data_IF_200509399015
#
_entry.id   IF_200509399015
#
_cell.length_a   1.000
_cell.length_b   1.000
_cell.length_c   1.000
_cell.angle_alpha   90.00
_cell.angle_beta   90.00
_cell.angle_gamma   90.00
#
_symmetry.space_group_name_H-M   'P 1'
#
loop_
_entity.id
_entity.type
_entity.pdbx_description
1 polymer ?
#
# COMPACT_ATOMS: atom_id res chain seq x y z
N UNK A 1 43.48 -59.79 16.65
CA UNK A 1 43.61 -57.97 16.51
C UNK A 1 41.82 -57.74 16.01
N UNK A 2 41.09 -57.11 17.08
CA UNK A 2 40.16 -56.58 16.77
C UNK A 2 39.56 -55.22 16.66
N UNK A 3 39.89 -54.93 15.24
CA UNK A 3 39.44 -53.31 15.44
C UNK A 3 38.05 -53.10 15.65
N UNK A 4 37.77 -52.43 16.82
CA UNK A 4 36.59 -51.73 17.02
C UNK A 4 36.36 -50.11 16.61
N UNK A 5 35.18 -50.45 15.56
CA UNK A 5 34.45 -49.57 14.88
C UNK A 5 33.60 -48.24 15.57
N UNK A 6 34.17 -47.33 16.59
CA UNK A 6 33.27 -46.27 16.59
C UNK A 6 32.19 -46.02 15.94
N UNK A 7 31.14 -45.71 15.74
CA UNK A 7 29.56 -45.20 15.00
C UNK A 7 29.40 -43.80 15.84
N UNK A 8 30.14 -42.75 15.13
CA UNK A 8 29.28 -41.09 15.93
C UNK A 8 28.44 -41.07 15.01
N UNK A 9 27.61 -41.37 16.12
CA UNK A 9 25.81 -40.84 15.22
C UNK A 9 25.86 -39.67 15.81
N UNK A 10 26.04 -38.85 14.21
CA UNK A 10 25.40 -37.23 13.69
C UNK A 10 24.27 -36.66 14.40
N UNK A 11 23.86 -35.98 15.67
CA UNK A 11 22.79 -35.23 15.58
C UNK A 11 22.43 -34.15 14.32
N UNK A 12 21.98 -34.64 13.84
CA UNK A 12 21.00 -33.82 12.65
C UNK A 12 20.47 -32.59 13.54
N UNK A 13 20.89 -31.55 13.74
CA UNK A 13 19.81 -30.60 14.58
C UNK A 13 19.15 -29.73 13.22
N UNK A 14 17.53 -30.26 13.44
CA UNK A 14 16.64 -29.52 12.10
C UNK A 14 16.80 -28.24 12.66
N UNK A 15 17.26 -26.90 11.92
CA UNK A 15 17.11 -26.10 11.72
C UNK A 15 15.72 -25.69 11.27
N UNK A 16 14.86 -25.90 11.66
CA UNK A 16 13.32 -25.47 11.37
C UNK A 16 13.11 -24.01 11.95
N UNK A 17 12.62 -23.21 10.85
CA UNK A 17 11.49 -22.20 11.34
C UNK A 17 12.69 -20.46 11.16
N UNK A 18 12.90 -20.04 10.74
CA UNK A 18 12.69 -18.50 9.80
C UNK A 18 12.55 -18.17 8.76
N UNK A 19 11.41 -18.35 8.28
CA UNK A 19 11.15 -18.27 6.97
C UNK A 19 9.63 -17.59 6.78
N UNK A 20 9.25 -16.61 7.86
CA UNK A 20 7.95 -15.88 7.60
C UNK A 20 8.08 -14.52 7.57
N UNK A 21 9.09 -14.03 7.44
CA UNK A 21 9.56 -12.80 7.08
C UNK A 21 9.89 -11.72 5.52
N UNK A 22 10.32 -12.86 4.76
CA UNK A 22 10.95 -12.76 3.52
C UNK A 22 9.88 -13.23 2.26
N UNK A 23 8.41 -13.46 2.61
CA UNK A 23 7.64 -13.56 1.25
C UNK A 23 7.50 -12.32 0.35
N UNK A 24 8.18 -12.52 -1.17
CA UNK A 24 8.05 -10.99 -1.77
C UNK A 24 6.39 -10.57 -1.80
N UNK A 25 6.47 -9.32 -2.04
CA UNK A 25 4.92 -8.32 -1.54
C UNK A 25 4.05 -9.03 -2.67
N UNK A 26 2.92 -9.01 -2.61
CA UNK A 26 1.80 -10.05 -3.35
C UNK A 26 2.16 -8.97 -4.98
N UNK A 27 2.63 -9.40 -6.01
CA UNK A 27 2.29 -8.97 -7.53
C UNK A 27 0.79 -8.57 -7.63
N UNK A 28 -0.17 -8.69 -6.99
CA UNK A 28 -1.38 -8.36 -7.55
C UNK A 28 -2.16 -8.13 -6.29
N UNK A 29 -3.00 -6.98 -6.42
CA UNK A 29 -3.99 -6.48 -5.19
C UNK A 29 -5.07 -7.45 -5.32
N UNK A 30 -5.34 -7.46 -3.54
CA UNK A 30 -6.72 -8.71 -3.57
C UNK A 30 -7.61 -8.02 -4.23
N UNK A 31 -8.71 -8.83 -4.49
CA UNK A 31 -10.03 -8.52 -4.60
C UNK A 31 -10.63 -8.07 -3.87
N UNK A 32 -11.96 -7.56 -3.29
CA UNK A 32 -12.77 -7.55 -2.04
C UNK A 32 -12.24 -6.86 -1.05
N UNK A 33 -11.18 -5.81 -1.16
CA UNK A 33 -10.64 -5.00 -0.21
C UNK A 33 -11.83 -3.98 -0.09
N UNK A 34 -12.31 -3.42 1.25
CA UNK A 34 -12.65 -2.14 1.36
C UNK A 34 -12.24 -1.74 2.88
N UNK A 35 -12.30 -0.18 3.08
CA UNK A 35 -12.34 0.55 4.01
C UNK A 35 -13.10 1.38 4.21
N UNK A 36 -13.12 2.05 5.26
CA UNK A 36 -14.16 3.13 5.93
C UNK A 36 -13.56 4.77 5.38
N UNK A 37 -14.59 5.41 4.40
CA UNK A 37 -14.87 6.75 4.65
C UNK A 37 -15.26 7.96 5.44
N UNK A 38 -14.35 8.12 6.11
CA UNK A 38 -14.13 8.87 7.80
C UNK A 38 -15.44 9.95 7.27
N UNK A 39 -15.66 10.22 5.92
CA UNK A 39 -16.61 11.75 5.83
C UNK A 39 -18.07 11.05 5.52
N UNK A 40 -18.13 9.91 5.16
CA UNK A 40 -19.61 9.54 5.23
C UNK A 40 -19.88 8.23 5.88
N UNK A 41 -19.12 7.70 6.90
CA UNK A 41 -19.30 6.37 7.99
C UNK A 41 -19.56 5.13 6.61
N UNK A 42 -19.45 5.24 5.42
CA UNK A 42 -19.58 4.26 4.73
C UNK A 42 -18.66 3.15 4.24
N UNK A 43 -18.86 2.09 4.17
CA UNK A 43 -17.30 1.34 3.59
C UNK A 43 -17.30 1.63 2.22
N UNK A 44 -16.25 1.80 1.44
CA UNK A 44 -15.80 2.16 0.01
C UNK A 44 -14.79 0.67 -0.37
N UNK A 45 -15.56 -0.40 -1.32
CA UNK A 45 -14.41 -0.68 -1.79
C UNK A 45 -13.55 -0.40 -3.05
N UNK A 46 -12.70 -1.53 -2.68
CA UNK A 46 -11.43 -0.97 -3.36
C UNK A 46 -11.14 -1.33 -5.27
N UNK A 47 -12.12 -0.58 -5.62
CA UNK A 47 -12.26 -1.03 -7.52
C UNK A 47 -10.94 -0.73 -8.17
N UNK A 48 -10.08 -1.52 -8.67
CA UNK A 48 -8.89 -1.36 -9.52
C UNK A 48 -9.22 -1.24 -10.47
N UNK A 49 -10.53 -1.85 -11.80
CA UNK A 49 -10.86 -1.37 -12.47
C UNK A 49 -11.51 0.40 -13.06
N UNK A 50 -11.82 0.90 -11.92
CA UNK A 50 -11.63 2.36 -12.59
C UNK A 50 -10.77 2.97 -12.71
N UNK A 51 -9.31 2.36 -12.77
CA UNK A 51 -8.28 3.25 -13.43
C UNK A 51 -7.27 2.98 -12.83
N UNK A 52 -6.00 3.65 -12.99
CA UNK A 52 -4.61 3.64 -11.79
C UNK A 52 -4.69 4.53 -10.91
N UNK A 53 -4.59 3.11 -9.70
CA UNK A 53 -4.57 3.71 -8.59
C UNK A 53 -3.45 3.64 -7.74
N UNK A 54 -3.28 4.65 -7.19
CA UNK A 54 -2.15 4.98 -6.43
C UNK A 54 -3.08 5.13 -4.95
N UNK A 55 -1.90 4.27 -3.69
CA UNK A 55 -2.83 3.68 -2.68
C UNK A 55 -1.34 4.59 -1.78
N UNK A 56 -1.62 5.68 -1.02
CA UNK A 56 -0.82 6.39 -0.08
C UNK A 56 -1.41 5.99 1.42
N UNK A 57 -0.34 4.95 2.10
CA UNK A 57 -0.58 4.57 3.60
C UNK A 57 -0.15 6.00 4.14
N UNK A 58 -0.80 6.41 5.23
CA UNK A 58 -0.64 7.10 6.31
C UNK A 58 -0.70 7.39 7.32
N UNK A 59 -0.87 8.28 8.58
CA UNK A 59 -1.59 8.78 9.57
C UNK A 59 -1.41 9.91 10.15
N UNK A 60 -2.31 10.56 10.48
CA UNK A 60 -2.20 12.16 11.01
C UNK A 60 -1.23 12.52 12.07
N UNK A 61 -0.53 11.75 12.07
CA UNK A 61 0.48 11.95 13.18
C UNK A 61 1.87 11.32 13.16
N UNK A 62 2.04 11.07 11.51
CA UNK A 62 2.99 10.96 10.94
C UNK A 62 3.75 12.10 10.04
N UNK A 63 4.44 12.67 10.54
CA UNK A 63 4.81 13.63 10.05
C UNK A 63 5.82 13.69 8.92
N UNK A 64 6.68 12.44 8.23
CA UNK A 64 7.31 12.39 6.95
C UNK A 64 6.39 12.30 5.87
N UNK A 65 4.70 11.28 6.46
CA UNK A 65 3.92 11.22 5.65
C UNK A 65 3.13 12.60 5.35
N UNK A 66 2.85 13.55 6.13
CA UNK A 66 2.55 15.06 5.83
C UNK A 66 3.69 15.63 5.28
N UNK A 67 4.45 15.86 5.18
CA UNK A 67 5.71 16.20 4.71
C UNK A 67 5.61 15.74 2.61
N UNK A 68 5.27 15.21 2.84
CA UNK A 68 4.62 14.47 1.36
C UNK A 68 3.26 14.96 0.17
N UNK A 69 2.29 15.49 1.17
CA UNK A 69 0.88 16.34 0.65
C UNK A 69 1.05 17.19 -0.32
N UNK A 70 2.18 18.27 -0.14
CA UNK A 70 1.78 19.31 -1.35
C UNK A 70 2.58 17.94 -2.81
N UNK A 71 3.05 16.82 -2.80
CA UNK A 71 3.64 16.65 -3.84
C UNK A 71 2.29 15.78 -4.42
N UNK A 72 1.36 15.14 -3.23
CA UNK A 72 0.05 14.47 -3.94
C UNK A 72 -0.56 15.14 -4.03
N UNK A 73 -0.89 16.37 -4.27
CA UNK A 73 -1.68 17.24 -4.64
C UNK A 73 -1.42 17.77 -6.26
N UNK A 74 0.08 17.49 -6.15
CA UNK A 74 0.59 18.09 -7.12
C UNK A 74 0.33 16.69 -8.80
N UNK A 75 0.67 15.36 -8.27
CA UNK A 75 0.55 14.45 -8.62
C UNK A 75 -1.09 14.21 -9.00
N UNK A 76 -1.76 14.14 -8.05
CA UNK A 76 -3.28 14.46 -8.42
C UNK A 76 -3.89 15.51 -9.41
N UNK A 77 -3.40 16.37 -9.43
CA UNK A 77 -4.27 17.59 -10.03
C UNK A 77 -3.18 17.63 -11.87
N UNK A 78 -1.80 16.78 -11.84
CA UNK A 78 -1.37 16.51 -12.80
C UNK A 78 -2.31 15.48 -13.43
N UNK A 79 -2.86 14.37 -13.07
CA UNK A 79 -3.33 13.06 -13.43
C UNK A 79 -4.95 12.69 -13.52
N UNK A 80 -5.46 13.40 -12.42
CA UNK A 80 -6.73 13.63 -12.49
C UNK A 80 -7.67 13.32 -13.79
N UNK A 81 -7.56 14.05 -14.65
CA UNK A 81 -8.23 14.15 -15.51
C UNK A 81 -8.05 12.45 -16.71
N UNK A 82 -6.96 12.27 -16.60
CA UNK A 82 -6.51 10.63 -17.57
C UNK A 82 -6.96 9.57 -16.52
N UNK A 83 -7.57 10.18 -15.57
CA UNK A 83 -7.90 9.09 -14.97
C UNK A 83 -7.17 8.31 -13.93
N UNK A 84 -6.22 8.74 -13.21
CA UNK A 84 -5.53 8.64 -12.07
C UNK A 84 -6.31 8.56 -10.54
N UNK A 85 -6.30 7.61 -9.92
CA UNK A 85 -7.05 7.77 -8.67
C UNK A 85 -5.86 7.87 -7.27
N UNK A 86 -5.89 8.83 -6.26
CA UNK A 86 -4.94 8.56 -5.40
C UNK A 86 -6.37 8.50 -4.09
N UNK A 87 -5.89 7.40 -3.38
CA UNK A 87 -6.56 7.20 -2.02
C UNK A 87 -5.54 7.12 -1.17
N UNK A 88 -5.49 7.84 -0.02
CA UNK A 88 -5.19 8.09 1.22
C UNK A 88 -5.30 7.05 2.03
N UNK A 89 -4.94 6.23 2.68
CA UNK A 89 -5.54 4.85 3.53
C UNK A 89 -4.58 5.20 5.16
N UNK A 90 -5.59 6.07 5.94
CA UNK A 90 -5.51 5.98 7.19
C UNK A 90 -4.88 4.64 8.32
N UNK A 91 -3.68 4.39 8.66
CA UNK A 91 -3.46 3.15 9.81
C UNK A 91 -4.00 3.13 11.09
N UNK A 92 -5.15 1.74 11.21
CA UNK A 92 -5.53 2.21 13.11
C UNK A 92 -5.08 2.48 13.84
N UNK A 93 -3.58 2.15 14.05
CA UNK A 93 -2.64 2.89 14.81
C UNK A 93 -2.52 4.06 15.41
N UNK A 94 -3.26 4.56 16.70
CA UNK A 94 -3.40 5.50 17.22
C UNK A 94 -4.35 6.86 16.43
N UNK A 95 -5.50 5.93 15.78
CA UNK A 95 -6.63 6.98 14.69
C UNK A 95 -7.75 6.27 15.14
N UNK A 96 -8.76 7.13 14.77
CA UNK A 96 -10.02 7.01 15.73
C UNK A 96 -11.02 7.72 13.89
N UNK A 97 -12.23 7.05 13.26
CA UNK A 97 -12.82 8.50 12.75
C UNK A 97 -12.67 9.33 13.26
N UNK A 98 -13.46 9.86 14.82
CA UNK A 98 -13.56 11.58 14.74
C UNK A 98 -11.80 12.50 14.58
N UNK A 99 -11.04 12.14 15.01
CA UNK A 99 -9.82 12.29 14.49
C UNK A 99 -9.12 12.81 12.80
N UNK A 100 -9.97 11.67 12.05
CA UNK A 100 -9.61 11.54 10.82
C UNK A 100 -11.20 12.66 10.22
N UNK A 101 -11.89 12.85 10.47
CA UNK A 101 -13.27 13.79 10.94
C UNK A 101 -12.52 15.01 11.54
N UNK A 102 -11.77 15.35 12.23
CA UNK A 102 -10.93 16.78 12.27
C UNK A 102 -9.93 16.65 11.78
N UNK A 103 -9.41 15.91 11.45
CA UNK A 103 -8.10 16.12 9.94
C UNK A 103 -8.93 16.52 8.84
N UNK A 104 -9.77 15.94 8.46
CA UNK A 104 -10.63 16.73 7.13
C UNK A 104 -11.29 17.64 7.06
N UNK A 105 -11.31 17.90 8.42
CA UNK A 105 -11.88 19.54 9.09
C UNK A 105 -10.84 20.71 8.48
N UNK A 106 -9.80 20.12 8.99
CA UNK A 106 -8.74 21.48 8.95
C UNK A 106 -8.09 21.75 7.00
N UNK A 107 -8.59 21.25 6.17
CA UNK A 107 -8.68 21.66 4.88
C UNK A 107 -8.39 20.53 4.01
N UNK A 108 -9.02 20.69 2.66
CA UNK A 108 -8.55 19.46 1.31
C UNK A 108 -7.23 18.72 1.57
N UNK A 109 -7.96 17.31 1.34
CA UNK A 109 -6.78 16.38 1.14
C UNK A 109 -6.80 15.87 -0.03
N UNK A 110 -5.24 15.65 -0.69
CA UNK A 110 -5.29 15.31 -2.43
C UNK A 110 -6.06 13.53 -2.28
N UNK A 111 -6.81 13.58 -2.97
CA UNK A 111 -7.83 12.48 -3.65
C UNK A 111 -8.51 11.84 -2.20
N UNK A 112 -9.09 10.85 -2.05
CA UNK A 112 -10.13 10.51 -0.94
C UNK A 112 -9.44 9.73 -0.48
N UNK A 113 -9.42 10.18 0.97
CA UNK A 113 -9.54 9.77 2.72
C UNK A 113 -9.91 8.30 3.16
N UNK A 114 -9.35 7.19 3.05
CA UNK A 114 -10.04 6.18 3.80
C UNK A 114 -9.15 5.59 4.77
N UNK A 115 -10.33 5.19 5.64
CA UNK A 115 -9.58 4.55 6.75
C UNK A 115 -9.58 2.74 7.31
N UNK A 116 -8.30 1.97 7.15
CA UNK A 116 -8.02 0.88 7.42
C UNK A 116 -8.09 0.28 8.82
N UNK A 117 -9.38 0.12 9.52
CA UNK A 117 -9.73 0.35 10.82
C UNK A 117 -9.49 -1.07 11.10
N UNK A 118 -9.35 -2.05 10.55
CA UNK A 118 -9.22 -3.56 11.08
C UNK A 118 -7.65 -3.98 10.19
N UNK A 119 -6.58 -3.29 9.84
CA UNK A 119 -5.94 -3.39 8.93
C UNK A 119 -5.79 -4.07 7.92
N UNK A 120 -6.39 -4.44 7.13
CA UNK A 120 -6.53 -5.96 6.47
C UNK A 120 -6.11 -5.27 5.10
N UNK A 121 -6.55 -4.09 5.02
CA UNK A 121 -6.18 -2.89 3.22
C UNK A 121 -4.13 -3.31 3.58
N UNK A 122 -3.58 -2.97 4.47
CA UNK A 122 -2.34 -2.92 4.76
C UNK A 122 -1.56 -4.11 4.63
N UNK A 123 -2.24 -5.00 5.65
CA UNK A 123 -1.67 -6.27 5.57
C UNK A 123 -1.97 -7.03 4.39
N UNK A 124 -2.91 -7.03 2.84
CA UNK A 124 -3.24 -7.15 2.09
C UNK A 124 -1.99 -6.48 0.85
N UNK A 125 -1.40 -5.19 1.53
CA UNK A 125 -0.27 -4.92 0.52
C UNK A 125 1.00 -5.09 1.33
N UNK A 126 1.06 -5.80 2.38
CA UNK A 126 2.49 -6.14 2.87
C UNK A 126 2.74 -4.90 3.48
N UNK A 127 1.89 -3.76 3.80
CA UNK A 127 2.65 -2.74 4.61
C UNK A 127 2.93 -2.64 6.40
N UNK A 128 4.09 -2.70 6.47
CA UNK A 128 4.55 -2.90 7.77
C UNK A 128 4.84 -0.80 8.62
N UNK A 129 5.37 -0.37 7.48
CA UNK A 129 5.57 1.06 8.17
C UNK A 129 5.05 2.01 6.92
N UNK A 130 5.42 2.78 7.75
CA UNK A 130 4.82 4.79 6.99
C UNK A 130 5.68 5.96 6.58
N UNK A 131 5.68 6.36 5.48
CA UNK A 131 4.41 5.92 4.35
C UNK A 131 5.11 4.83 3.86
N UNK A 132 3.82 4.51 3.52
CA UNK A 132 4.43 4.01 1.86
C UNK A 132 3.67 3.84 0.50
N UNK A 133 3.61 3.58 -0.36
CA UNK A 133 3.10 3.91 -1.75
C UNK A 133 3.15 2.68 -2.68
N UNK A 134 1.63 2.41 -3.16
CA UNK A 134 1.90 1.59 -3.83
C UNK A 134 1.03 2.06 -5.18
N UNK A 135 1.44 1.47 -6.45
CA UNK A 135 0.48 1.85 -7.85
C UNK A 135 0.02 0.83 -8.14
N UNK A 136 -1.26 0.88 -8.50
CA UNK A 136 -1.91 -0.64 -8.96
C UNK A 136 -2.89 -0.56 -10.16
N UNK A 137 -2.32 -1.00 -11.36
CA UNK A 137 -2.79 -0.82 -12.45
C UNK A 137 -4.26 -0.87 -12.59
N UNK A 138 -5.30 -1.02 -13.37
CA UNK A 138 -6.23 -1.83 -14.13
C UNK A 138 -6.74 -3.03 -13.73
N UNK A 139 -5.33 -4.07 -14.00
CA UNK A 139 -5.52 -4.97 -13.99
C UNK A 139 -5.72 -5.55 -12.34
N UNK A 140 -5.20 -4.83 -11.55
CA UNK A 140 -5.08 -5.31 -10.32
C UNK A 140 -3.31 -5.77 -9.89
N UNK A 141 -2.54 -5.12 -10.88
CA UNK A 141 -1.34 -5.38 -10.49
C UNK A 141 -0.41 -4.52 -10.34
N UNK A 142 -0.02 -4.63 -9.34
CA UNK A 142 0.68 -3.85 -8.13
C UNK A 142 2.32 -3.31 -8.98
N UNK A 143 2.45 -2.43 -9.88
CA UNK A 143 3.09 -2.10 -10.71
C UNK A 143 4.15 -1.30 -9.95
N UNK A 144 4.07 -0.60 -8.80
CA UNK A 144 5.27 0.06 -8.36
C UNK A 144 5.11 0.16 -7.21
N UNK A 145 6.09 0.15 -5.92
CA UNK A 145 5.99 0.35 -4.35
C UNK A 145 7.20 1.38 -4.23
N UNK A 146 7.10 2.24 -2.97
CA UNK A 146 8.24 2.90 -2.27
C UNK A 146 7.91 2.90 -1.04
N UNK A 147 8.56 3.48 -0.55
CA UNK A 147 8.52 3.76 1.44
C UNK A 147 8.53 5.14 1.32
N UNK A 148 8.60 6.14 0.31
CA UNK A 148 8.47 7.39 0.13
C UNK A 148 8.31 7.73 -1.16
N UNK A 149 7.82 8.60 -1.24
CA UNK A 149 7.00 9.77 -2.39
C UNK A 149 8.86 10.13 -3.04
N UNK A 150 9.22 9.19 -4.24
CA UNK A 150 10.10 9.16 -4.91
C UNK A 150 9.92 9.56 -6.41
N UNK A 151 11.16 9.60 -7.18
CA UNK A 151 10.67 10.19 -8.51
C UNK A 151 10.54 9.04 -9.59
N UNK A 152 11.56 7.56 -9.21
CA UNK A 152 10.84 6.44 -9.98
C UNK A 152 9.70 6.40 -9.62
N UNK A 153 8.88 6.15 -8.63
CA UNK A 153 7.84 5.88 -8.21
C UNK A 153 6.60 7.11 -9.27
N UNK A 154 7.03 8.15 -9.36
CA UNK A 154 6.61 9.56 -9.95
C UNK A 154 6.09 9.30 -11.23
N UNK A 155 7.44 8.64 -11.60
CA UNK A 155 7.65 7.93 -13.63
C UNK A 155 6.99 7.02 -13.61
N UNK A 156 6.97 5.85 -12.32
CA UNK A 156 5.78 4.68 -13.08
C UNK A 156 4.42 5.45 -12.93
N UNK A 157 4.03 6.30 -11.80
CA UNK A 157 2.41 6.99 -12.13
C UNK A 157 2.55 7.05 -13.04
N UNK A 158 3.42 8.00 -13.98
CA UNK A 158 3.30 8.81 -15.68
C UNK A 158 3.06 7.44 -16.63
N UNK A 159 3.70 6.71 -16.73
CA UNK A 159 3.49 5.64 -17.87
C UNK A 159 2.42 4.69 -17.24
N UNK A 160 2.11 4.20 -15.79
CA UNK A 160 0.98 3.90 -16.12
C UNK A 160 -0.50 4.38 -16.22
N UNK A 161 -0.54 5.75 -16.35
CA UNK A 161 -1.19 6.54 -16.56
C UNK A 161 -1.81 6.63 -18.21
N UNK A 162 -0.63 6.83 -18.84
CA UNK A 162 -0.43 7.21 -20.16
C UNK A 162 -0.30 5.76 -20.99
N UNK A 163 -0.41 4.49 -20.32
CA UNK A 163 -0.77 3.16 -20.64
C UNK A 163 -2.21 3.11 -20.45
N UNK A 164 -2.95 3.65 -19.49
CA UNK A 164 -4.07 3.41 -19.34
C UNK A 164 -4.71 3.78 -20.32
N UNK A 165 -4.78 5.29 -20.58
CA UNK A 165 -5.67 5.80 -21.52
C UNK A 165 -5.28 5.52 -22.88
N UNK A 166 -4.53 4.42 -23.34
CA UNK A 166 -4.80 3.44 -24.99
C UNK A 166 -5.75 2.74 -24.55
N UNK A 167 -6.66 3.01 -26.22
CA UNK A 167 -7.46 1.47 -26.15
C UNK A 167 -6.68 0.36 -26.12
N UNK A 168 -7.11 -0.69 -25.51
CA UNK A 168 -6.78 -2.11 -25.80
C UNK A 168 -7.12 -2.64 -27.18
N UNK A 169 -6.17 -3.52 -27.67
CA UNK A 169 -6.16 -4.22 -28.97
C UNK A 169 -7.07 -4.87 -28.76
#
# INVERSE_FOLDING_TARGET
MTVLRRIVAGAVLAAASYAAADAPPPARASAGLSALDPATDERVALDWAAGPTHIAFIATWCRPCLEEVSRLFDLQDRWKADGYRLLLVALPTRQSVPRLKEFLGQGPVPGRLLFDADGSVAKAFGVATIPAHVLVDRDGRIVARTGALDEAFTQAVERNVRQAGRPRP
#
